data_IF_130292525468
#
_entry.id   IF_130292525468
#
_cell.length_a   1.000
_cell.length_b   1.000
_cell.length_c   1.000
_cell.angle_alpha   90.00
_cell.angle_beta   90.00
_cell.angle_gamma   90.00
#
_symmetry.space_group_name_H-M   'P 1'
#
loop_
_entity.id
_entity.type
_entity.pdbx_description
1 polymer ?
#
# COMPACT_ATOMS: atom_id res chain seq x y z
N UNK A 1 -48.73 -51.16 40.37
CA UNK A 1 -48.74 -50.34 40.49
C UNK A 1 -48.00 -49.24 39.13
N UNK A 2 -48.54 -49.49 38.11
CA UNK A 2 -47.66 -48.58 36.78
C UNK A 2 -47.44 -47.29 36.79
N UNK A 3 -46.24 -47.03 37.22
CA UNK A 3 -46.38 -45.23 36.80
C UNK A 3 -45.52 -45.36 35.55
N UNK A 4 -46.76 -44.67 34.40
CA UNK A 4 -46.38 -43.96 33.31
C UNK A 4 -45.31 -42.69 33.50
N UNK A 5 -44.02 -42.39 32.41
CA UNK A 5 -43.73 -41.24 32.89
C UNK A 5 -43.93 -40.46 31.27
N UNK A 6 -44.36 -39.50 31.61
CA UNK A 6 -44.95 -38.47 30.25
C UNK A 6 -43.32 -38.09 29.48
N UNK A 7 -43.41 -38.01 28.09
CA UNK A 7 -41.98 -37.53 27.45
C UNK A 7 -42.70 -36.13 26.65
N UNK A 8 -42.11 -34.82 27.12
CA UNK A 8 -42.67 -33.81 26.30
C UNK A 8 -42.31 -33.69 24.85
N UNK A 9 -43.08 -33.21 24.10
CA UNK A 9 -43.20 -32.74 22.76
C UNK A 9 -42.30 -31.16 22.27
N UNK A 10 -41.31 -31.57 21.81
CA UNK A 10 -41.55 -30.40 20.69
C UNK A 10 -40.28 -30.14 20.27
N UNK A 11 -39.46 -30.48 18.66
CA UNK A 11 -39.02 -29.55 17.99
C UNK A 11 -40.01 -28.84 16.75
N UNK A 12 -40.74 -28.76 16.16
CA UNK A 12 -40.47 -28.48 14.75
C UNK A 12 -39.83 -27.82 14.08
N UNK A 13 -38.94 -28.54 12.87
CA UNK A 13 -38.19 -27.56 12.08
C UNK A 13 -39.46 -26.55 10.92
N UNK A 14 -38.41 -25.67 10.43
CA UNK A 14 -39.60 -24.81 9.73
C UNK A 14 -39.18 -25.02 8.44
N UNK A 15 -40.01 -25.49 7.37
CA UNK A 15 -40.20 -26.16 6.23
C UNK A 15 -39.81 -24.96 5.06
N UNK A 16 -38.88 -25.51 4.35
CA UNK A 16 -38.17 -24.67 3.48
C UNK A 16 -38.90 -24.43 2.14
N UNK A 17 -39.83 -23.21 1.87
CA UNK A 17 -40.83 -23.46 0.17
C UNK A 17 -39.99 -23.15 -0.96
N UNK A 18 -40.01 -24.41 -1.91
CA UNK A 18 -39.25 -24.38 -2.88
C UNK A 18 -40.52 -23.61 -3.67
N UNK A 19 -40.06 -22.21 -4.35
CA UNK A 19 -40.53 -21.92 -5.48
C UNK A 19 -40.00 -22.11 -6.79
N UNK A 20 -41.16 -22.73 -7.70
CA UNK A 20 -41.04 -23.43 -9.06
C UNK A 20 -40.84 -21.93 -10.01
N UNK A 21 -39.63 -21.62 -10.71
CA UNK A 21 -39.15 -21.15 -11.77
C UNK A 21 -40.15 -21.57 -12.74
N UNK A 22 -40.98 -20.17 -13.18
CA UNK A 22 -41.79 -20.09 -14.19
C UNK A 22 -40.92 -19.35 -15.31
N UNK A 23 -40.58 -20.27 -16.21
CA UNK A 23 -40.25 -19.47 -17.69
C UNK A 23 -41.40 -18.97 -18.59
N UNK A 24 -41.32 -17.70 -19.00
CA UNK A 24 -41.75 -16.89 -19.40
C UNK A 24 -40.91 -16.06 -20.98
N UNK A 25 -41.22 -16.22 -21.98
CA UNK A 25 -40.39 -15.97 -23.38
C UNK A 25 -40.58 -14.35 -23.43
N UNK A 26 -39.62 -13.87 -23.77
CA UNK A 26 -39.61 -12.58 -24.96
C UNK A 26 -40.26 -11.37 -24.55
N UNK A 27 -38.59 -10.42 -23.90
CA UNK A 27 -39.05 -9.32 -24.72
C UNK A 27 -37.41 -8.31 -24.51
N UNK A 28 -36.92 -8.10 -25.56
CA UNK A 28 -36.00 -7.39 -25.47
C UNK A 28 -35.94 -5.70 -25.33
N UNK A 29 -35.59 -5.27 -24.22
CA UNK A 29 -36.05 -4.22 -23.55
C UNK A 29 -33.98 -3.84 -24.03
N UNK A 30 -34.24 -2.87 -24.66
CA UNK A 30 -33.04 -1.68 -24.83
C UNK A 30 -32.89 -1.36 -23.34
N UNK A 31 -31.97 -1.30 -22.40
CA UNK A 31 -30.92 -0.89 -21.87
C UNK A 31 -30.55 -0.11 -22.22
N UNK A 32 -31.20 1.65 -21.42
CA UNK A 32 -30.73 3.15 -21.37
C UNK A 32 -29.05 2.96 -20.37
N UNK A 33 -28.55 3.58 -21.30
CA UNK A 33 -26.83 3.81 -20.77
C UNK A 33 -26.39 4.29 -19.89
N UNK A 34 -27.37 4.75 -18.75
CA UNK A 34 -27.04 5.05 -17.52
C UNK A 34 -26.38 3.76 -16.41
N UNK A 35 -25.10 3.89 -16.72
CA UNK A 35 -24.14 3.08 -15.80
C UNK A 35 -24.91 3.71 -14.16
N UNK A 36 -25.51 3.18 -13.18
CA UNK A 36 -25.25 2.85 -12.14
C UNK A 36 -24.05 3.43 -11.44
N UNK A 37 -23.67 4.58 -10.99
CA UNK A 37 -22.40 4.42 -10.22
C UNK A 37 -22.26 3.60 -9.69
N UNK A 38 -20.92 2.47 -9.34
CA UNK A 38 -20.92 1.67 -8.25
C UNK A 38 -21.02 1.64 -7.12
N UNK A 39 -21.74 1.43 -6.17
CA UNK A 39 -22.13 2.08 -4.77
C UNK A 39 -21.13 1.43 -4.15
N UNK A 40 -20.25 2.41 -3.33
CA UNK A 40 -18.77 2.46 -2.56
C UNK A 40 -18.92 1.47 -2.11
N UNK A 41 -18.55 0.23 -1.76
CA UNK A 41 -18.35 -0.41 -0.90
C UNK A 41 -18.55 0.13 0.62
N UNK A 42 -19.29 -0.22 1.48
CA UNK A 42 -19.69 0.13 2.64
C UNK A 42 -18.05 -0.04 3.39
N UNK A 43 -17.64 -0.49 3.33
CA UNK A 43 -15.58 -0.89 3.89
C UNK A 43 -14.89 0.51 3.74
N UNK A 44 -15.47 0.77 2.41
CA UNK A 44 -14.58 2.33 2.18
C UNK A 44 -15.12 3.46 2.99
N UNK A 45 -16.46 3.23 3.40
CA UNK A 45 -16.49 4.91 3.90
C UNK A 45 -16.29 4.87 5.50
N UNK A 46 -15.98 3.63 5.75
CA UNK A 46 -15.42 3.48 7.30
C UNK A 46 -13.71 3.92 6.72
N UNK A 47 -13.04 3.85 5.87
CA UNK A 47 -11.80 4.08 5.84
C UNK A 47 -11.23 5.63 5.05
N UNK A 48 -12.01 6.58 5.41
CA UNK A 48 -11.98 8.04 5.06
C UNK A 48 -12.21 8.80 4.15
N UNK A 49 -11.59 9.71 3.44
CA UNK A 49 -11.64 10.31 2.38
C UNK A 49 -11.62 9.44 0.79
N UNK A 50 -12.31 9.09 0.05
CA UNK A 50 -12.11 8.73 -1.27
C UNK A 50 -11.63 9.66 -2.21
N UNK A 51 -10.20 9.09 -2.54
CA UNK A 51 -10.19 9.72 -3.52
C UNK A 51 -10.01 9.15 -5.32
N UNK A 52 -10.74 9.85 -6.07
CA UNK A 52 -10.94 9.05 -7.69
C UNK A 52 -9.75 9.60 -8.11
N UNK A 53 -10.21 10.80 -9.02
CA UNK A 53 -9.13 11.29 -10.24
C UNK A 53 -8.50 13.06 -10.07
N UNK A 54 -8.42 13.08 -8.61
CA UNK A 54 -8.10 14.29 -8.51
C UNK A 54 -6.33 14.11 -8.94
N UNK A 55 -5.70 13.37 -8.75
CA UNK A 55 -4.30 13.72 -8.96
C UNK A 55 -4.20 12.63 -10.72
N UNK A 56 -5.19 13.32 -11.89
CA UNK A 56 -4.96 12.73 -12.82
C UNK A 56 -4.28 14.05 -13.75
N UNK A 57 -3.99 15.08 -13.24
CA UNK A 57 -3.28 15.89 -13.90
C UNK A 57 -2.96 16.86 -13.10
N UNK A 58 -1.59 17.10 -13.28
CA UNK A 58 -0.54 18.16 -12.16
C UNK A 58 -1.27 19.57 -12.61
N UNK A 59 -1.21 20.24 -11.47
CA UNK A 59 -1.54 21.28 -11.06
C UNK A 59 -0.75 22.33 -11.45
N UNK A 60 -0.88 23.76 -11.82
CA UNK A 60 -0.07 24.57 -12.20
C UNK A 60 0.86 25.15 -10.80
N UNK A 61 0.07 25.33 -9.59
CA UNK A 61 0.92 25.62 -8.51
C UNK A 61 0.74 24.25 -7.23
N UNK A 62 2.18 24.23 -6.66
CA UNK A 62 2.55 23.42 -5.29
C UNK A 62 3.06 24.19 -4.25
N UNK A 63 2.83 24.55 -3.05
CA UNK A 63 3.77 24.94 -2.05
C UNK A 63 4.69 24.51 -2.04
N UNK A 64 5.96 24.44 -1.74
CA UNK A 64 7.06 23.73 -1.58
C UNK A 64 7.47 23.56 0.22
N UNK A 65 7.78 22.45 0.75
CA UNK A 65 8.06 22.27 2.41
C UNK A 65 9.03 23.22 2.78
N UNK A 66 8.95 23.46 3.63
CA UNK A 66 10.35 24.31 4.25
C UNK A 66 11.43 23.40 4.63
N UNK A 67 11.11 22.06 5.00
CA UNK A 67 12.24 21.09 4.79
C UNK A 67 12.09 19.98 4.17
N UNK A 68 13.58 19.64 3.80
CA UNK A 68 13.92 18.27 3.19
C UNK A 68 12.85 17.09 2.90
N UNK A 69 12.51 16.53 1.61
CA UNK A 69 11.63 15.40 1.74
C UNK A 69 12.67 14.64 1.07
N UNK A 70 13.12 13.59 2.41
CA UNK A 70 13.33 11.91 1.91
C UNK A 70 12.42 10.93 0.95
N UNK A 71 12.68 10.61 0.03
CA UNK A 71 12.00 9.48 -0.30
C UNK A 71 12.86 8.15 -0.17
N UNK A 72 12.42 7.16 0.74
CA UNK A 72 12.60 5.76 1.10
C UNK A 72 11.42 4.92 0.20
N UNK A 73 12.08 3.87 -0.48
CA UNK A 73 11.85 2.94 -1.28
C UNK A 73 11.33 1.39 -0.01
N UNK A 74 10.14 0.64 -0.66
CA UNK A 74 9.63 -0.31 0.48
C UNK A 74 10.53 -1.52 0.03
N UNK A 75 9.70 -2.63 0.82
CA UNK A 75 10.40 -4.29 0.63
C UNK A 75 10.66 -4.18 -1.13
N UNK A 76 11.99 -4.88 -1.67
CA UNK A 76 11.67 -5.58 -2.76
C UNK A 76 12.39 -4.00 -3.84
N UNK A 77 11.58 -3.01 -3.47
CA UNK A 77 12.39 -1.61 -4.37
C UNK A 77 14.04 -1.48 -4.27
N UNK A 78 14.65 -0.71 -5.44
CA UNK A 78 15.79 -0.37 -5.89
C UNK A 78 15.61 1.10 -6.26
N UNK A 79 16.79 1.08 -5.61
CA UNK A 79 17.28 2.57 -6.62
C UNK A 79 17.26 2.79 -8.19
N UNK A 80 17.80 1.98 -8.58
CA UNK A 80 17.93 1.54 -10.16
C UNK A 80 18.12 0.22 -10.34
N UNK A 81 17.02 -0.69 -10.73
CA UNK A 81 17.28 -1.91 -11.19
C UNK A 81 17.27 -2.18 -12.82
N UNK A 82 18.71 -3.06 -13.01
CA UNK A 82 19.35 -3.26 -14.25
C UNK A 82 18.93 -4.83 -14.98
N UNK A 83 17.96 -4.77 -15.81
CA UNK A 83 17.81 -5.93 -16.70
C UNK A 83 18.46 -6.60 -17.08
N UNK A 84 19.81 -5.73 -17.69
CA UNK A 84 20.51 -6.34 -18.59
C UNK A 84 22.16 -5.75 -18.28
N UNK A 85 22.43 -5.67 -16.85
CA UNK A 85 23.57 -5.27 -16.59
C UNK A 85 23.74 -4.16 -17.15
N UNK A 86 25.36 -3.36 -17.28
CA UNK A 86 25.56 -2.32 -17.45
C UNK A 86 25.74 -1.43 -18.81
N UNK A 87 24.89 -2.32 -19.98
CA UNK A 87 24.03 -2.33 -21.08
C UNK A 87 23.35 -1.29 -21.54
N UNK A 88 22.44 -1.61 -20.11
CA UNK A 88 20.88 -0.68 -20.00
C UNK A 88 20.94 -0.12 -19.65
N UNK A 89 20.04 1.83 -19.33
CA UNK A 89 19.95 2.26 -18.09
C UNK A 89 19.10 1.27 -17.50
N UNK A 90 19.65 1.93 -16.34
CA UNK A 90 18.62 1.20 -14.67
C UNK A 90 17.06 1.67 -14.74
N UNK A 91 16.40 1.34 -14.45
CA UNK A 91 15.05 2.01 -14.33
C UNK A 91 15.36 2.24 -12.50
N UNK A 92 15.03 3.50 -12.56
CA UNK A 92 14.84 3.70 -11.06
C UNK A 92 13.37 4.24 -10.81
N UNK A 93 13.64 3.94 -9.43
CA UNK A 93 12.26 3.43 -8.27
C UNK A 93 11.35 5.12 -8.35
N UNK A 94 12.04 5.66 -8.04
CA UNK A 94 11.69 7.35 -7.93
C UNK A 94 12.08 8.40 -9.49
N UNK A 95 11.62 7.21 -10.89
CA UNK A 95 11.76 8.25 -12.02
C UNK A 95 10.60 9.29 -12.20
N UNK A 96 11.04 10.59 -12.82
CA UNK A 96 10.05 11.81 -13.05
C UNK A 96 9.67 12.21 -11.75
N UNK A 97 9.49 11.37 -10.63
CA UNK A 97 8.91 12.13 -9.20
C UNK A 97 10.01 12.78 -8.17
N UNK A 98 11.47 12.49 -8.37
CA UNK A 98 12.70 13.32 -8.20
C UNK A 98 12.66 14.77 -8.57
N UNK A 99 12.76 14.24 -10.14
CA UNK A 99 12.94 15.46 -10.62
C UNK A 99 11.77 16.82 -11.20
N UNK A 100 10.53 15.70 -10.22
CA UNK A 100 9.65 17.18 -10.36
C UNK A 100 9.43 17.91 -9.07
N UNK A 101 9.50 17.09 -8.15
CA UNK A 101 9.89 17.86 -6.70
C UNK A 101 10.73 18.64 -6.99
N UNK A 102 12.43 18.01 -7.49
CA UNK A 102 13.33 19.47 -7.47
C UNK A 102 12.83 20.42 -8.39
N UNK A 103 12.05 20.30 -9.58
CA UNK A 103 11.61 21.26 -10.30
C UNK A 103 10.81 22.34 -9.98
N UNK A 104 10.08 22.49 -8.83
CA UNK A 104 9.29 23.29 -7.91
C UNK A 104 9.92 23.78 -6.35
N UNK A 105 11.92 23.77 -6.39
CA UNK A 105 11.98 24.07 -5.58
C UNK A 105 12.26 23.12 -4.23
N UNK A 106 11.85 21.73 -4.03
CA UNK A 106 11.80 20.81 -3.24
C UNK A 106 13.20 20.31 -3.24
N UNK A 107 14.02 20.16 -1.94
CA UNK A 107 15.18 19.71 -1.68
C UNK A 107 14.63 18.10 -1.21
N UNK A 108 14.88 17.03 -2.26
CA UNK A 108 14.85 15.74 -2.08
C UNK A 108 16.00 15.06 -2.04
N UNK A 109 15.99 14.01 -1.11
CA UNK A 109 16.95 13.05 -0.92
C UNK A 109 16.23 12.00 -0.87
N UNK A 110 16.85 11.14 -1.89
CA UNK A 110 16.67 9.76 -2.37
C UNK A 110 17.74 9.09 -1.25
N UNK A 111 17.16 7.99 -0.48
CA UNK A 111 17.34 6.98 0.34
C UNK A 111 17.64 6.03 -0.16
N UNK A 112 18.31 5.63 0.02
CA UNK A 112 18.64 3.95 -0.39
C UNK A 112 19.08 3.13 0.40
N UNK A 113 18.07 1.92 0.26
CA UNK A 113 18.11 0.71 1.70
C UNK A 113 18.12 -0.45 0.91
N UNK A 114 18.84 -1.89 1.58
CA UNK A 114 18.87 -2.92 1.31
C UNK A 114 17.33 -3.23 0.60
N UNK A 115 17.35 -4.30 -0.88
CA UNK A 115 16.04 -4.39 -1.47
C UNK A 115 15.90 -5.49 -0.63
N UNK A 116 16.36 -5.96 0.45
CA UNK A 116 15.86 -7.35 1.08
C UNK A 116 16.46 -7.18 2.14
N UNK A 117 16.31 -7.73 3.47
CA UNK A 117 16.64 -7.51 4.86
C UNK A 117 15.86 -7.22 5.63
N UNK A 118 15.54 -7.56 7.11
CA UNK A 118 15.16 -7.21 8.01
C UNK A 118 14.61 -5.91 8.00
N UNK A 119 13.35 -5.47 8.71
CA UNK A 119 13.28 -4.23 9.12
C UNK A 119 14.16 -2.91 9.76
N UNK A 120 14.24 -3.75 10.67
CA UNK A 120 15.76 -3.27 11.56
C UNK A 120 16.82 -3.11 10.81
N UNK A 121 17.62 -4.11 10.01
CA UNK A 121 18.56 -3.52 9.46
C UNK A 121 17.98 -2.54 8.39
N UNK A 122 17.08 -3.09 7.47
CA UNK A 122 16.90 -1.57 6.64
C UNK A 122 16.89 0.10 7.36
N UNK A 123 16.43 0.01 8.60
CA UNK A 123 16.05 1.07 9.13
C UNK A 123 17.57 1.67 9.71
N UNK A 124 18.29 0.60 10.23
CA UNK A 124 19.96 1.53 10.39
C UNK A 124 20.36 1.65 8.76
N UNK A 125 20.67 1.19 7.58
CA UNK A 125 21.37 1.63 6.54
C UNK A 125 20.38 2.95 6.63
N UNK A 126 18.78 3.28 6.65
CA UNK A 126 18.16 4.43 6.45
C UNK A 126 18.34 5.10 7.13
N UNK A 127 18.72 4.90 8.36
CA UNK A 127 18.63 6.27 9.10
C UNK A 127 20.80 6.44 8.29
N UNK A 128 21.44 5.67 8.15
CA UNK A 128 22.71 6.27 8.00
C UNK A 128 23.20 7.06 6.79
N UNK A 129 22.21 6.88 5.96
CA UNK A 129 22.34 7.53 4.85
C UNK A 129 21.23 8.87 4.83
N UNK A 130 20.00 9.01 5.66
CA UNK A 130 19.23 10.35 5.91
C UNK A 130 20.38 11.17 6.57
N UNK A 131 21.30 10.65 7.53
CA UNK A 131 22.21 11.17 8.03
C UNK A 131 23.61 11.70 7.50
N UNK A 132 23.73 11.52 6.12
CA UNK A 132 24.84 11.75 4.75
C UNK A 132 23.93 12.75 4.08
N UNK A 133 22.48 12.62 3.74
CA UNK A 133 21.90 13.78 3.13
C UNK A 133 21.58 14.76 3.11
N UNK A 134 20.77 14.38 4.83
CA UNK A 134 20.34 16.35 5.19
C UNK A 134 21.05 16.81 6.10
N UNK A 135 22.38 16.41 5.92
CA UNK A 135 23.38 17.11 6.34
C UNK A 135 22.97 17.93 7.36
N UNK A 136 22.45 17.45 8.71
CA UNK A 136 21.80 18.31 9.82
C UNK A 136 21.04 19.29 9.75
N UNK A 137 20.11 18.79 8.84
CA UNK A 137 18.82 19.19 8.29
C UNK A 137 17.31 18.41 8.74
N UNK A 138 16.34 18.67 9.86
CA UNK A 138 15.04 18.19 9.84
C UNK A 138 14.41 17.60 8.41
N UNK A 139 14.13 16.84 8.45
CA UNK A 139 13.73 16.28 7.52
C UNK A 139 11.97 16.28 7.66
N UNK A 140 11.22 15.88 5.96
CA UNK A 140 10.20 15.02 6.13
C UNK A 140 10.30 13.92 5.25
N UNK A 141 9.90 12.57 5.65
CA UNK A 141 9.91 10.79 5.25
C UNK A 141 8.33 10.68 4.55
N UNK A 142 8.76 10.44 2.81
CA UNK A 142 7.99 9.67 2.43
C UNK A 142 8.63 8.60 2.16
N UNK A 143 8.03 7.04 3.14
CA UNK A 143 8.36 5.60 3.44
C UNK A 143 7.19 4.92 3.56
N UNK A 144 7.92 3.87 4.32
CA UNK A 144 7.31 2.60 5.09
C UNK A 144 7.72 2.26 6.56
N UNK A 145 7.54 1.32 6.82
CA UNK A 145 7.93 0.43 8.07
C UNK A 145 9.33 0.56 8.81
N UNK A 146 10.22 0.58 7.42
CA UNK A 146 11.90 0.64 7.90
C UNK A 146 11.92 1.90 8.74
N UNK A 147 11.31 3.34 8.37
CA UNK A 147 11.02 4.59 8.55
C UNK A 147 10.42 4.33 9.83
N UNK A 148 9.53 3.88 10.11
CA UNK A 148 8.67 4.08 11.54
C UNK A 148 9.66 3.32 12.73
N UNK A 149 10.13 2.27 12.26
CA UNK A 149 11.42 1.28 13.60
C UNK A 149 12.47 2.59 13.49
N UNK A 150 13.07 3.33 12.49
CA UNK A 150 13.73 4.10 12.76
C UNK A 150 13.73 5.36 13.31
N UNK A 151 12.42 5.97 13.23
CA UNK A 151 11.96 6.69 14.18
C UNK A 151 11.85 6.47 15.81
N UNK A 152 10.88 5.67 15.62
CA UNK A 152 10.63 4.64 17.28
C UNK A 152 11.69 4.51 18.00
N UNK A 153 12.92 3.35 17.58
CA UNK A 153 13.79 2.42 18.18
C UNK A 153 14.91 3.20 17.55
N UNK A 154 15.86 3.26 17.09
CA UNK A 154 16.87 3.88 16.28
C UNK A 154 16.88 5.46 16.65
N UNK A 155 16.09 6.53 16.60
CA UNK A 155 16.56 7.44 17.30
C UNK A 155 17.35 8.60 16.69
N UNK A 156 17.38 9.00 15.19
CA UNK A 156 18.23 9.53 14.89
C UNK A 156 18.93 11.03 15.81
N UNK A 157 20.16 11.19 16.59
CA UNK A 157 20.52 12.11 16.65
C UNK A 157 20.93 13.68 16.22
N UNK A 158 21.88 13.36 14.70
CA UNK A 158 21.97 13.95 13.65
C UNK A 158 21.21 14.99 13.20
N UNK A 159 19.99 14.14 12.92
CA UNK A 159 18.53 15.04 12.30
C UNK A 159 17.29 15.00 13.17
N UNK A 160 16.56 15.80 12.81
CA UNK A 160 14.93 15.67 13.27
C UNK A 160 14.24 14.64 12.38
N UNK A 161 13.52 14.11 12.62
CA UNK A 161 12.18 13.80 11.75
C UNK A 161 10.80 14.52 12.36
N UNK A 162 10.17 15.45 11.16
CA UNK A 162 9.19 16.46 11.41
C UNK A 162 8.05 15.49 11.09
N UNK A 163 8.17 14.71 10.03
CA UNK A 163 7.21 13.80 9.94
C UNK A 163 7.69 12.45 9.05
N UNK A 164 6.18 11.41 9.11
CA UNK A 164 6.31 10.34 8.18
C UNK A 164 4.96 10.31 7.57
N UNK A 165 5.38 10.26 6.35
CA UNK A 165 4.10 9.95 5.04
C UNK A 165 4.29 8.36 4.75
N UNK A 166 3.66 7.84 4.95
CA UNK A 166 3.10 6.36 4.35
C UNK A 166 2.60 5.94 3.02
N UNK A 167 2.96 5.07 2.40
CA UNK A 167 1.98 4.95 1.23
C UNK A 167 1.62 3.88 0.98
N UNK A 168 0.43 3.05 1.02
CA UNK A 168 0.09 1.55 1.14
C UNK A 168 0.85 0.61 1.84
N UNK A 169 1.27 1.62 2.99
CA UNK A 169 2.40 1.03 3.94
C UNK A 169 1.34 -0.62 4.41
N UNK A 170 2.19 -1.79 4.66
CA UNK A 170 0.94 -2.87 5.37
C UNK A 170 1.15 -2.46 7.01
N UNK A 171 0.90 -1.44 7.57
CA UNK A 171 0.53 -1.29 9.07
C UNK A 171 0.15 -2.33 9.95
N UNK A 172 -0.52 -3.20 9.56
CA UNK A 172 -1.61 -4.53 10.03
C UNK A 172 -0.94 -5.82 9.60
N UNK A 173 0.53 -5.62 8.63
CA UNK A 173 0.10 -6.67 7.69
C UNK A 173 -0.40 -6.92 6.27
N UNK A 174 -0.38 -7.92 6.03
CA UNK A 174 -1.26 -8.33 5.14
C UNK A 174 -1.14 -9.83 4.74
N UNK A 175 -2.71 -10.39 4.48
CA UNK A 175 -2.82 -11.40 4.67
C UNK A 175 -2.35 -12.44 3.42
N UNK A 176 -1.60 -11.50 1.89
CA UNK A 176 -0.66 -11.88 1.37
C UNK A 176 0.35 -12.58 1.85
N UNK A 177 1.33 -12.26 2.76
CA UNK A 177 2.21 -12.76 3.48
C UNK A 177 1.75 -14.26 4.35
N UNK A 178 0.32 -13.90 5.03
CA UNK A 178 0.33 -15.02 5.60
C UNK A 178 0.12 -16.35 4.85
N UNK A 179 -0.41 -15.86 3.43
CA UNK A 179 -0.75 -16.97 2.43
C UNK A 179 -0.18 -17.61 1.81
N UNK A 180 0.90 -16.27 1.48
CA UNK A 180 2.30 -17.58 1.09
C UNK A 180 2.96 -18.41 2.08
N UNK A 181 3.27 -18.12 3.59
CA UNK A 181 3.57 -18.48 4.44
C UNK A 181 3.20 -20.10 4.74
N UNK A 182 1.81 -20.06 4.75
CA UNK A 182 0.85 -21.32 4.73
C UNK A 182 1.00 -22.36 3.28
N UNK A 183 0.85 -21.25 2.26
CA UNK A 183 1.21 -22.36 1.06
C UNK A 183 2.42 -22.97 1.13
N UNK A 184 3.60 -22.41 1.44
CA UNK A 184 4.88 -23.24 1.48
C UNK A 184 5.00 -24.17 2.57
N UNK A 185 4.42 -24.00 3.98
CA UNK A 185 4.57 -24.78 4.88
C UNK A 185 5.85 -24.65 5.72
N UNK A 186 5.59 -24.74 6.97
CA UNK A 186 6.85 -24.60 7.82
C UNK A 186 8.19 -25.67 7.80
N UNK A 187 7.75 -26.66 6.59
CA UNK A 187 8.86 -27.92 6.18
C UNK A 187 9.44 -27.57 5.21
N UNK A 188 8.93 -26.40 4.39
CA UNK A 188 9.95 -25.51 2.90
C UNK A 188 10.32 -24.46 3.31
N UNK A 189 9.83 -23.90 3.92
CA UNK A 189 10.80 -23.03 4.63
C UNK A 189 12.20 -22.56 4.60
N UNK A 190 12.89 -23.11 5.21
CA UNK A 190 13.98 -23.43 5.65
C UNK A 190 15.03 -24.12 3.90
N UNK A 191 14.02 -24.92 2.86
CA UNK A 191 14.42 -25.04 1.82
C UNK A 191 14.57 -23.64 0.98
N UNK A 192 13.21 -23.02 0.73
CA UNK A 192 13.48 -21.90 0.42
C UNK A 192 14.16 -20.78 0.58
N UNK A 193 14.25 -20.45 2.06
CA UNK A 193 15.20 -19.72 3.05
C UNK A 193 16.67 -19.57 2.05
N UNK A 194 17.09 -20.85 2.19
CA UNK A 194 18.22 -21.64 1.52
C UNK A 194 18.42 -21.39 0.21
N UNK A 195 17.48 -21.13 -1.10
CA UNK A 195 17.53 -20.72 -2.07
C UNK A 195 17.84 -19.91 -2.64
N UNK A 196 16.55 -18.89 -1.80
CA UNK A 196 16.30 -17.31 -1.61
C UNK A 196 18.21 -16.52 -1.55
N UNK A 197 18.39 -17.17 -0.08
CA UNK A 197 19.92 -16.54 0.36
C UNK A 197 21.52 -16.51 -0.90
N UNK A 198 20.92 -17.54 -1.28
CA UNK A 198 21.90 -18.32 -2.59
C UNK A 198 21.64 -17.03 -4.04
N UNK A 199 20.44 -16.48 -4.21
CA UNK A 199 20.71 -15.48 -4.75
C UNK A 199 20.43 -13.98 -4.10
N UNK A 200 21.12 -13.95 -3.24
CA UNK A 200 21.24 -12.57 -1.77
C UNK A 200 19.81 -12.04 -2.03
N UNK A 201 18.36 -12.70 -1.89
CA UNK A 201 17.17 -12.57 -1.15
C UNK A 201 17.12 -12.82 0.20
N UNK A 202 17.16 -11.98 1.11
CA UNK A 202 17.34 -12.15 2.71
C UNK A 202 15.37 -11.94 3.00
N UNK A 203 14.91 -13.23 3.19
CA UNK A 203 13.73 -13.91 3.38
C UNK A 203 13.50 -13.81 4.69
N UNK A 204 13.81 -13.08 5.92
CA UNK A 204 13.52 -12.14 6.88
C UNK A 204 12.12 -11.30 7.28
N UNK A 205 12.14 -10.60 5.83
CA UNK A 205 11.56 -9.48 5.93
C UNK A 205 9.59 -10.00 5.43
N UNK A 206 9.60 -10.68 4.49
CA UNK A 206 8.65 -11.52 4.23
C UNK A 206 7.68 -11.98 5.29
N UNK A 207 8.70 -12.77 6.50
CA UNK A 207 7.74 -13.01 7.49
C UNK A 207 7.50 -11.90 8.48
N UNK A 208 8.25 -10.57 8.58
CA UNK A 208 7.92 -9.84 9.47
C UNK A 208 6.38 -8.81 8.54
N UNK A 209 6.24 -9.05 7.58
CA UNK A 209 4.97 -8.66 7.05
C UNK A 209 3.48 -9.40 6.84
N UNK A 210 3.83 -10.35 7.89
CA UNK A 210 2.27 -11.56 8.13
C UNK A 210 1.52 -10.37 9.26
N UNK A 211 0.10 -10.29 9.39
CA UNK A 211 -0.35 -9.44 10.25
C UNK A 211 -0.22 -9.85 11.86
N UNK A 212 0.46 -11.47 12.32
CA UNK A 212 0.13 -11.87 13.18
C UNK A 212 1.33 -11.04 13.94
N UNK A 213 2.95 -11.08 12.99
CA UNK A 213 3.86 -10.18 13.59
C UNK A 213 3.79 -8.97 13.65
N UNK A 214 2.93 -8.60 12.65
CA UNK A 214 2.74 -6.87 12.44
C UNK A 214 1.75 -6.03 14.05
N UNK A 215 0.81 -7.36 13.87
CA UNK A 215 -0.04 -6.64 14.87
C UNK A 215 0.82 -7.29 16.66
N UNK A 216 1.00 -7.95 16.51
CA UNK A 216 2.04 -8.73 18.37
C UNK A 216 3.14 -8.46 18.56
N UNK A 217 4.37 -8.16 17.04
CA UNK A 217 5.42 -8.06 17.92
C UNK A 217 5.50 -7.02 17.16
N UNK A 218 5.64 -6.10 15.63
CA UNK A 218 6.05 -5.12 15.71
C UNK A 218 5.08 -3.51 16.02
N UNK A 219 4.41 -3.46 16.27
CA UNK A 219 3.24 -2.66 16.50
C UNK A 219 3.32 -2.15 17.81
N UNK A 220 3.53 -3.06 18.75
CA UNK A 220 3.73 -3.17 20.53
C UNK A 220 5.02 -2.28 20.54
N UNK A 221 5.92 -2.79 20.03
CA UNK A 221 7.42 -2.40 20.05
C UNK A 221 8.17 -1.13 19.84
N UNK A 222 6.78 -0.21 18.45
CA UNK A 222 7.17 0.66 17.70
C UNK A 222 6.00 1.31 17.68
N UNK A 223 5.94 2.04 18.42
CA UNK A 223 5.36 3.18 18.93
C UNK A 223 5.48 4.30 18.30
N UNK A 224 4.09 5.21 17.90
CA UNK A 224 4.43 6.88 17.22
C UNK A 224 5.22 7.39 18.57
N UNK A 225 6.09 8.44 17.90
CA UNK A 225 6.81 9.28 18.84
C UNK A 225 5.61 10.46 18.55
N UNK A 226 5.67 11.37 19.87
CA UNK A 226 4.62 12.73 20.02
C UNK A 226 4.99 13.66 19.48
N UNK A 227 6.12 14.02 18.86
CA UNK A 227 6.75 14.96 18.31
C UNK A 227 7.16 14.57 16.48
N UNK A 228 6.09 13.51 16.11
CA UNK A 228 6.64 13.06 14.66
C UNK A 228 5.32 13.26 14.06
N UNK A 229 4.64 14.00 12.76
CA UNK A 229 3.26 13.63 12.58
C UNK A 229 3.39 12.53 11.56
N UNK A 230 2.27 11.64 11.76
CA UNK A 230 2.42 10.89 10.90
C UNK A 230 1.29 10.87 10.14
N UNK A 231 1.07 10.78 8.75
CA UNK A 231 0.17 10.56 7.67
C UNK A 231 0.49 9.03 6.65
N UNK A 232 -0.77 8.99 6.38
CA UNK A 232 -1.03 8.07 5.47
C UNK A 232 -2.07 7.84 4.06
N UNK A 233 -1.56 6.95 3.49
CA UNK A 233 -2.74 7.06 2.10
C UNK A 233 -3.03 5.43 1.81
N UNK A 234 -3.88 5.18 1.03
CA UNK A 234 -4.36 3.96 0.77
C UNK A 234 -5.01 3.65 -0.63
N UNK A 235 -4.62 2.60 -0.92
CA UNK A 235 -4.91 2.49 -2.17
C UNK A 235 -6.48 1.16 -2.89
N UNK A 236 -7.34 1.25 -3.35
CA UNK A 236 -7.67 -0.03 -3.76
C UNK A 236 -8.24 0.04 -5.50
N UNK A 237 -7.74 -0.74 -5.79
CA UNK A 237 -8.23 -1.45 -7.40
C UNK A 237 -8.92 -2.60 -7.84
N UNK A 238 -9.47 -2.31 -8.99
CA UNK A 238 -10.59 -3.79 -9.67
C UNK A 238 -9.51 -4.83 -10.33
N UNK A 239 -8.63 -5.48 -10.10
CA UNK A 239 -7.39 -6.25 -11.44
C UNK A 239 -8.25 -6.55 -12.20
N UNK A 240 -7.99 -6.16 -13.84
CA UNK A 240 -8.21 -6.77 -14.76
C UNK A 240 -7.82 -8.31 -15.02
N UNK A 241 -8.27 -9.27 -16.09
CA UNK A 241 -7.61 -10.75 -16.07
C UNK A 241 -6.65 -10.98 -16.52
N UNK A 242 -5.72 -9.80 -16.61
CA UNK A 242 -4.14 -10.15 -16.82
C UNK A 242 -3.48 -9.34 -15.90
N UNK A 243 -3.74 -8.76 -14.82
CA UNK A 243 -3.49 -8.47 -13.76
C UNK A 243 -2.09 -9.32 -13.05
N UNK A 244 -1.08 -8.88 -13.07
CA UNK A 244 -0.45 -9.86 -11.93
C UNK A 244 -0.43 -10.16 -10.59
N UNK A 245 -1.60 -8.90 -10.29
CA UNK A 245 -2.18 -9.09 -9.01
C UNK A 245 -3.57 -9.59 -8.70
N UNK A 246 -4.09 -10.35 -9.95
CA UNK A 246 -5.11 -10.97 -9.61
C UNK A 246 -5.37 -11.94 -8.38
N UNK A 247 -4.27 -12.85 -7.73
CA UNK A 247 -4.42 -13.85 -6.97
C UNK A 247 -4.29 -13.15 -5.94
N UNK A 248 -3.88 -12.16 -5.54
CA UNK A 248 -3.36 -11.55 -4.34
C UNK A 248 -4.11 -11.02 -4.02
N UNK A 249 -4.73 -9.71 -5.16
CA UNK A 249 -5.98 -9.05 -4.62
C UNK A 249 -7.22 -9.97 -4.09
N UNK A 250 -7.22 -11.10 -4.61
CA UNK A 250 -8.51 -12.28 -4.07
C UNK A 250 -8.25 -12.26 -2.79
N UNK A 251 -7.16 -12.83 -2.11
CA UNK A 251 -6.66 -13.21 -0.81
C UNK A 251 -6.88 -12.09 -0.09
N UNK A 252 -6.50 -10.93 -0.68
CA UNK A 252 -6.49 -9.88 0.24
C UNK A 252 -8.37 -9.56 0.25
N UNK A 253 -9.30 -9.22 -0.78
CA UNK A 253 -10.72 -9.07 -0.61
C UNK A 253 -11.76 -10.02 -0.01
N UNK A 254 -10.85 -11.18 0.02
CA UNK A 254 -11.47 -12.02 1.12
C UNK A 254 -11.49 -11.86 2.46
N UNK A 255 -10.62 -11.70 2.40
CA UNK A 255 -10.22 -11.74 3.96
C UNK A 255 -9.75 -9.72 5.02
N UNK A 256 -9.41 -8.77 4.37
CA UNK A 256 -9.36 -7.74 4.51
C UNK A 256 -10.02 -6.42 3.87
N UNK A 257 -10.56 -6.75 2.18
CA UNK A 257 -11.70 -6.05 1.83
C UNK A 257 -11.09 -5.27 0.98
N UNK A 258 -11.10 -3.73 0.51
CA UNK A 258 -10.69 -3.24 -0.76
C UNK A 258 -8.68 -2.82 -0.61
N UNK A 259 -8.29 -3.06 -1.85
CA UNK A 259 -6.78 -2.98 -1.48
C UNK A 259 -6.57 -2.84 -2.74
N UNK A 260 -4.79 -2.81 -2.97
CA UNK A 260 -4.22 -2.28 -3.88
C UNK A 260 -3.45 -3.34 -4.91
N UNK A 261 -3.75 -4.75 -3.98
CA UNK A 261 -3.04 -6.22 -4.77
C UNK A 261 -2.02 -6.37 -3.78
N UNK A 262 -1.24 -5.79 -2.91
CA UNK A 262 -0.59 -6.44 -1.90
C UNK A 262 -0.82 -5.60 -0.52
N UNK A 263 -1.25 -4.54 -0.65
CA UNK A 263 -2.03 -3.79 0.81
C UNK A 263 -3.32 -3.78 0.78
N UNK A 264 -4.05 -4.05 2.14
CA UNK A 264 -5.27 -3.89 1.89
C UNK A 264 -5.32 -2.11 2.58
N UNK A 265 -7.00 -1.46 2.10
CA UNK A 265 -6.89 -0.14 2.36
C UNK A 265 -6.78 -0.20 4.06
N UNK A 266 -7.57 -1.16 5.20
CA UNK A 266 -7.36 -0.95 6.48
C UNK A 266 -6.40 -1.11 7.12
N UNK A 267 -5.32 -1.91 6.19
CA UNK A 267 -3.80 -2.12 6.71
C UNK A 267 -3.17 -1.34 6.50
N UNK A 268 -3.53 -0.08 5.58
CA UNK A 268 -2.60 1.03 5.14
C UNK A 268 -2.98 2.12 5.84
N UNK A 269 -3.98 2.11 6.82
CA UNK A 269 -4.54 3.09 7.59
C UNK A 269 -3.54 3.25 9.06
N UNK A 270 -3.16 4.65 8.96
CA UNK A 270 -2.24 5.33 10.21
C UNK A 270 -2.06 6.81 10.52
N UNK A 271 -1.36 6.91 11.67
CA UNK A 271 -1.91 8.36 12.35
C UNK A 271 -2.68 8.85 12.53
N UNK A 272 -3.89 8.13 12.93
CA UNK A 272 -4.95 8.35 13.87
C UNK A 272 -6.28 9.27 12.96
N UNK A 273 -7.06 9.25 13.08
CA UNK A 273 -8.19 9.71 12.24
C UNK A 273 -7.86 11.23 11.39
N UNK A 274 -7.15 12.35 11.70
CA UNK A 274 -6.51 13.11 11.18
C UNK A 274 -5.01 13.23 10.31
N UNK A 275 -4.53 11.83 10.25
CA UNK A 275 -3.60 11.18 9.86
C UNK A 275 -3.69 10.57 8.45
N UNK A 276 -4.69 9.55 8.44
CA UNK A 276 -5.05 9.16 7.36
C UNK A 276 -5.53 10.32 6.09
N UNK A 277 -5.04 10.68 5.00
CA UNK A 277 -5.33 11.62 4.19
C UNK A 277 -6.46 10.96 2.86
N UNK A 278 -6.35 9.79 3.03
CA UNK A 278 -7.63 8.82 2.11
C UNK A 278 -7.51 7.31 1.12
N UNK A 279 -8.11 7.36 0.49
CA UNK A 279 -8.07 6.04 -0.12
C UNK A 279 -8.31 6.30 -1.71
N UNK A 280 -6.91 5.81 -2.37
CA UNK A 280 -6.47 5.94 -4.16
C UNK A 280 -7.65 5.56 -4.53
N UNK A 281 -8.47 5.57 -5.68
CA UNK A 281 -9.41 4.37 -5.87
C UNK A 281 -9.11 4.32 -7.95
N UNK A 282 -8.86 2.66 -8.10
CA UNK A 282 -8.30 2.77 -9.26
C UNK A 282 -6.75 2.21 -9.46
N UNK A 283 -6.26 2.53 -8.42
CA UNK A 283 -4.79 2.47 -8.06
C UNK A 283 -4.38 1.22 -7.82
N UNK A 284 -3.51 0.51 -8.21
CA UNK A 284 -2.65 -0.44 -7.88
C UNK A 284 -1.28 -0.07 -7.13
N UNK A 285 -0.57 -0.95 -6.27
CA UNK A 285 0.36 -0.95 -5.80
C UNK A 285 1.60 -0.25 -6.74
N UNK A 286 1.57 -1.10 -8.02
CA UNK A 286 2.65 -0.22 -8.67
C UNK A 286 1.99 0.97 -9.60
N UNK A 287 1.18 1.68 -9.34
CA UNK A 287 1.19 2.60 -9.94
C UNK A 287 1.26 3.73 -8.97
N UNK A 288 1.55 3.46 -7.49
CA UNK A 288 2.03 4.52 -7.01
C UNK A 288 3.50 4.84 -7.01
N UNK A 289 4.27 3.92 -7.07
CA UNK A 289 5.65 4.61 -7.83
C UNK A 289 6.01 4.49 -9.11
N UNK A 290 5.44 5.14 -10.12
CA UNK A 290 5.37 5.75 -11.57
C UNK A 290 5.99 4.75 -12.30
N UNK A 291 6.10 3.45 -12.07
CA UNK A 291 6.33 1.99 -12.24
C UNK A 291 5.40 1.77 -13.97
N UNK A 292 4.35 1.53 -13.92
CA UNK A 292 3.68 1.15 -15.03
C UNK A 292 3.49 2.17 -16.10
N UNK A 293 3.67 3.46 -15.64
CA UNK A 293 3.21 4.48 -16.70
C UNK A 293 3.62 4.68 -17.61
N UNK A 294 4.82 3.90 -18.31
CA UNK A 294 5.32 4.10 -19.76
C UNK A 294 4.44 3.19 -20.51
N UNK A 295 4.17 2.36 -20.42
CA UNK A 295 3.69 1.04 -20.65
C UNK A 295 2.39 1.54 -21.23
N UNK A 296 1.46 1.66 -20.25
CA UNK A 296 0.41 2.08 -20.43
C UNK A 296 0.31 3.57 -21.02
N UNK A 297 1.09 4.69 -20.70
CA UNK A 297 1.27 5.68 -21.42
C UNK A 297 1.00 5.34 -22.43
N UNK A 298 1.88 4.69 -23.71
CA UNK A 298 1.89 3.97 -24.83
C UNK A 298 0.72 3.31 -25.19
N UNK A 299 -0.16 2.94 -24.49
CA UNK A 299 -1.32 1.97 -24.36
C UNK A 299 -2.63 3.22 -24.56
N UNK A 300 -2.28 4.10 -23.54
CA UNK A 300 -3.48 5.28 -23.49
C UNK A 300 -3.44 6.06 -24.46
N UNK A 301 -2.63 6.69 -24.91
CA UNK A 301 -2.25 7.26 -26.29
C UNK A 301 -3.11 6.54 -27.11
N UNK A 302 -3.23 5.68 -27.64
CA UNK A 302 -3.51 4.81 -28.70
C UNK A 302 -4.88 4.86 -28.46
N UNK A 303 -5.90 4.26 -27.09
CA UNK A 303 -6.96 3.76 -26.73
C UNK A 303 -7.92 4.67 -26.92
N UNK A 304 -7.30 6.39 -26.48
CA UNK A 304 -8.15 7.21 -26.29
C UNK A 304 -8.53 7.35 -24.83
N UNK A 305 -8.21 6.20 -23.66
CA UNK A 305 -8.65 6.27 -22.43
C UNK A 305 -7.61 7.18 -21.44
N UNK A 306 -8.69 8.37 -21.23
CA UNK A 306 -7.49 8.72 -19.91
C UNK A 306 -7.57 8.56 -18.83
N UNK A 307 -5.97 8.80 -18.64
CA UNK A 307 -5.28 8.23 -17.32
C UNK A 307 -6.80 8.48 -15.83
N UNK A 308 -6.71 7.80 -15.12
CA UNK A 308 -7.16 8.77 -13.66
C UNK A 308 -6.26 8.97 -12.40
N UNK A 309 -5.14 8.92 -12.80
CA UNK A 309 -4.00 8.64 -11.62
C UNK A 309 -2.64 8.93 -12.26
N UNK A 310 -1.92 9.78 -12.01
CA UNK A 310 -0.89 10.36 -12.21
C UNK A 310 0.87 10.77 -11.04
N UNK A 311 1.28 9.54 -10.58
CA UNK A 311 1.80 9.45 -9.43
C UNK A 311 3.11 10.95 -9.29
N UNK A 312 3.45 11.19 -10.43
CA UNK A 312 4.14 12.69 -10.01
C UNK A 312 3.00 13.87 -9.58
N UNK A 313 2.13 13.72 -9.88
CA UNK A 313 0.85 14.82 -9.22
C UNK A 313 0.54 14.69 -8.14
N UNK A 314 0.51 13.50 -7.50
CA UNK A 314 0.43 12.34 -5.98
C UNK A 314 1.39 13.57 -5.17
N UNK A 315 2.32 12.99 -5.42
CA UNK A 315 3.65 13.33 -4.35
C UNK A 315 3.72 14.60 -4.81
N UNK A 316 3.50 15.74 -5.75
CA UNK A 316 3.60 17.18 -5.45
C UNK A 316 2.69 17.56 -4.36
N UNK A 317 1.37 16.68 -4.37
CA UNK A 317 0.30 17.42 -3.83
C UNK A 317 0.83 16.73 -1.98
N UNK A 318 1.33 15.67 -2.10
CA UNK A 318 2.08 15.30 -0.59
C UNK A 318 2.69 16.68 -0.23
N UNK A 319 4.11 17.06 -1.09
CA UNK A 319 4.56 18.45 -0.82
C UNK A 319 3.94 19.38 -0.24
N UNK A 320 2.57 19.60 -1.12
CA UNK A 320 1.95 20.76 -1.08
C UNK A 320 0.94 20.62 0.23
N UNK A 321 0.53 19.67 0.84
CA UNK A 321 0.22 19.24 1.79
C UNK A 321 1.08 19.69 2.99
N UNK A 322 2.69 18.83 2.86
CA UNK A 322 3.44 19.06 3.87
C UNK A 322 3.82 20.52 4.14
N UNK A 323 4.15 21.46 3.43
CA UNK A 323 3.93 22.53 3.08
C UNK A 323 2.70 23.31 3.91
N UNK A 324 1.64 23.06 3.88
CA UNK A 324 0.37 23.91 4.29
C UNK A 324 0.49 23.15 5.79
N UNK A 325 1.05 22.16 6.02
CA UNK A 325 1.23 21.54 8.01
C UNK A 325 2.19 23.04 8.51
N UNK A 326 3.17 22.99 8.09
CA UNK A 326 4.43 24.16 8.29
C UNK A 326 5.48 23.45 8.33
N UNK A 327 5.75 21.92 7.57
CA UNK A 327 6.56 21.29 7.61
C UNK A 327 7.76 21.60 6.49
#
# INVERSE_FOLDING_TARGET
MRHAVRIPNALRRPSVAYSPYVYSNNRWYHASPYRSRPSLEPRLEDHGRVIHDEYSVIRDKYAAPKYPVVLAHGLLGFDELRFAGRYLPGVQYWRGIKEALTARGIEVIIATVPPSGSIEARAEELARDIELGARGKDVNIIAGLDSRYMISRIRPEKFKVLSLTTIASPHRGSSVADYVFDQIGAERLPQIYYALNRLNVETGAFGQLTRKYMTETFNPNVPDIEDVRYFSYGAAFEPSIWSAFRMSHRVLASIEGPNDGLVSVSSSRWGGESGYKGTLMGVSHLDLINWTNRLKWLAGEVTGNRRKFNAIAFYLDIADMLSKEGL
#
